data_IF_764903353677
#
_entry.id   IF_764903353677
#
_cell.length_a   1.000
_cell.length_b   1.000
_cell.length_c   1.000
_cell.angle_alpha   90.00
_cell.angle_beta   90.00
_cell.angle_gamma   90.00
#
_symmetry.space_group_name_H-M   'P 1'
#
loop_
_entity.id
_entity.type
_entity.pdbx_description
1 polymer ?
#
# COMPACT_ATOMS: atom_id res chain seq x y z
N UNK A 1 -21.25 5.78 -17.36
CA UNK A 1 -20.77 3.90 -17.26
C UNK A 1 -20.58 3.74 -16.26
N UNK A 2 -21.81 3.01 -15.38
CA UNK A 2 -21.25 2.46 -13.98
C UNK A 2 -20.85 0.58 -13.44
N UNK A 3 -20.84 0.19 -14.48
CA UNK A 3 -20.48 -1.18 -14.27
C UNK A 3 -19.07 -1.23 -13.83
N UNK A 4 -18.87 -2.32 -12.70
CA UNK A 4 -17.40 -2.95 -12.11
C UNK A 4 -16.88 -3.44 -13.22
N UNK A 5 -15.82 -3.61 -13.38
CA UNK A 5 -14.59 -4.26 -13.80
C UNK A 5 -13.27 -4.85 -12.87
N UNK A 6 -13.24 -6.05 -13.10
CA UNK A 6 -13.69 -7.05 -14.46
C UNK A 6 -15.19 -7.17 -14.21
N UNK A 7 -15.77 -7.78 -15.27
CA UNK A 7 -16.97 -8.46 -14.97
C UNK A 7 -16.74 -9.78 -13.36
N UNK A 8 -18.12 -9.80 -12.97
CA UNK A 8 -17.99 -11.28 -12.31
C UNK A 8 -17.25 -12.81 -13.27
N UNK A 9 -17.52 -12.70 -13.86
CA UNK A 9 -17.05 -14.04 -14.85
C UNK A 9 -15.57 -13.70 -14.72
N UNK A 10 -15.51 -13.07 -15.31
CA UNK A 10 -13.94 -12.43 -15.36
C UNK A 10 -13.40 -12.22 -14.42
N UNK A 11 -13.46 -12.05 -13.08
CA UNK A 11 -12.59 -12.08 -11.38
C UNK A 11 -12.83 -13.64 -11.26
N UNK A 12 -14.09 -14.29 -11.44
CA UNK A 12 -14.10 -15.92 -11.17
C UNK A 12 -12.72 -16.58 -12.38
N UNK A 13 -12.80 -16.12 -13.10
CA UNK A 13 -11.23 -17.29 -13.98
C UNK A 13 -9.96 -16.59 -13.71
N UNK A 14 -10.02 -15.09 -13.40
CA UNK A 14 -8.45 -14.49 -13.25
C UNK A 14 -8.19 -15.53 -11.50
N UNK A 15 -9.21 -14.93 -10.85
CA UNK A 15 -8.66 -16.00 -9.14
C UNK A 15 -8.68 -16.98 -9.13
N UNK A 16 -8.39 -17.80 -10.18
CA UNK A 16 -7.99 -19.28 -9.93
C UNK A 16 -6.14 -19.48 -10.12
N UNK A 17 -6.17 -18.42 -10.58
CA UNK A 17 -4.30 -18.45 -10.42
C UNK A 17 -3.82 -17.01 -10.09
N UNK A 18 -4.83 -16.07 -9.66
CA UNK A 18 -4.44 -14.94 -8.94
C UNK A 18 -5.02 -14.81 -7.86
N UNK A 19 -4.10 -14.90 -6.25
CA UNK A 19 -4.71 -14.46 -4.72
C UNK A 19 -4.86 -13.08 -4.37
N UNK A 20 -4.99 -12.36 -5.56
CA UNK A 20 -5.25 -10.88 -5.31
C UNK A 20 -5.91 -10.38 -7.02
N UNK A 21 -7.04 -9.85 -7.00
CA UNK A 21 -7.61 -9.33 -8.25
C UNK A 21 -8.30 -7.78 -8.00
N UNK A 22 -8.08 -6.76 -8.31
CA UNK A 22 -8.69 -5.70 -7.83
C UNK A 22 -10.23 -5.52 -8.58
N UNK A 23 -11.03 -5.67 -8.39
CA UNK A 23 -12.76 -4.68 -8.34
C UNK A 23 -12.38 -3.12 -8.46
N UNK A 24 -13.06 -2.79 -9.86
CA UNK A 24 -12.79 -1.02 -9.46
C UNK A 24 -14.05 -0.50 -10.84
N UNK A 25 -13.96 0.82 -10.53
CA UNK A 25 -14.92 1.36 -11.31
C UNK A 25 -14.44 2.91 -11.51
N UNK A 26 -14.84 3.28 -12.98
CA UNK A 26 -14.26 4.85 -12.60
C UNK A 26 -15.43 6.10 -12.65
N UNK A 27 -15.17 6.66 -11.71
CA UNK A 27 -16.54 7.70 -11.70
C UNK A 27 -16.17 8.62 -11.96
N UNK A 28 -17.18 10.22 -12.28
CA UNK A 28 -16.66 10.90 -12.17
C UNK A 28 -16.61 12.27 -11.08
N UNK A 29 -15.53 12.65 -10.84
CA UNK A 29 -15.16 13.58 -9.48
C UNK A 29 -14.69 14.82 -9.92
N UNK A 30 -15.32 15.50 -10.35
CA UNK A 30 -15.15 16.81 -10.71
C UNK A 30 -15.42 17.84 -8.96
N UNK A 31 -15.39 17.19 -8.66
CA UNK A 31 -15.56 18.08 -6.42
C UNK A 31 -14.99 17.26 -5.78
N UNK A 32 -14.32 16.20 -5.69
CA UNK A 32 -13.73 15.85 -5.07
C UNK A 32 -12.11 15.66 -5.00
N UNK A 33 -11.70 16.23 -4.03
CA UNK A 33 -9.88 16.62 -3.79
C UNK A 33 -9.24 15.28 -3.60
N UNK A 34 -7.98 15.06 -4.10
CA UNK A 34 -7.43 14.14 -3.27
C UNK A 34 -7.38 14.07 -1.45
N UNK A 35 -6.59 15.15 -1.03
CA UNK A 35 -6.49 15.71 0.46
C UNK A 35 -8.22 15.88 0.69
N UNK A 36 -9.17 16.36 0.65
CA UNK A 36 -10.91 15.98 1.06
C UNK A 36 -11.23 14.86 0.82
N UNK A 37 -10.90 13.22 0.33
CA UNK A 37 -10.61 12.15 0.40
C UNK A 37 -10.30 11.62 1.19
N UNK A 38 -9.02 11.92 1.49
CA UNK A 38 -7.98 11.43 2.35
C UNK A 38 -8.37 11.93 3.73
N UNK A 39 -8.86 13.22 4.17
CA UNK A 39 -9.34 13.75 5.06
C UNK A 39 -10.87 13.04 5.52
N UNK A 40 -11.73 12.46 4.93
CA UNK A 40 -13.07 11.67 5.46
C UNK A 40 -12.96 10.44 5.02
N UNK A 41 -12.30 9.74 4.35
CA UNK A 41 -12.63 7.97 4.37
C UNK A 41 -10.72 7.81 5.18
N UNK A 42 -9.29 8.23 5.65
CA UNK A 42 -7.98 7.91 5.69
C UNK A 42 -8.26 8.05 7.26
N UNK A 43 -9.14 7.73 7.86
CA UNK A 43 -9.36 8.17 9.84
C UNK A 43 -8.51 6.89 10.42
N UNK A 44 -8.72 5.86 9.78
CA UNK A 44 -7.90 4.76 10.30
C UNK A 44 -6.15 4.70 9.77
N UNK A 45 -5.27 4.32 11.35
CA UNK A 45 -3.76 3.46 10.49
C UNK A 45 -3.35 2.82 9.39
N UNK A 46 -2.92 3.41 8.58
CA UNK A 46 -2.45 3.21 7.19
C UNK A 46 -3.18 3.25 6.30
N UNK A 47 -3.94 4.58 6.40
CA UNK A 47 -4.28 5.26 5.30
C UNK A 47 -3.04 6.52 5.14
N UNK A 48 -2.99 6.36 3.93
CA UNK A 48 -2.21 6.80 2.67
C UNK A 48 -2.70 8.00 1.57
N UNK A 49 -1.88 9.36 1.51
CA UNK A 49 -2.31 10.34 0.49
C UNK A 49 -0.78 10.33 -0.21
N UNK A 50 -0.67 9.64 -1.37
CA UNK A 50 0.63 10.17 -2.12
C UNK A 50 0.13 11.00 -3.55
N UNK A 51 0.74 12.12 -3.54
CA UNK A 51 0.84 12.92 -4.71
C UNK A 51 1.57 13.23 -5.34
N UNK A 52 2.15 13.55 -6.33
CA UNK A 52 3.45 13.63 -7.26
C UNK A 52 3.56 15.10 -7.33
N UNK A 53 4.64 15.74 -7.24
CA UNK A 53 4.84 17.27 -7.92
C UNK A 53 6.16 16.53 -9.27
N UNK A 54 5.98 16.92 -10.54
CA UNK A 54 7.13 17.09 -11.75
C UNK A 54 7.18 18.28 -11.95
N UNK A 55 8.69 18.90 -11.56
CA UNK A 55 9.05 19.85 -12.36
C UNK A 55 8.39 21.45 -11.65
N UNK A 56 8.10 21.79 -10.38
CA UNK A 56 7.91 22.75 -9.55
C UNK A 56 6.48 23.09 -9.33
N UNK A 57 5.83 23.60 -10.91
CA UNK A 57 4.85 24.12 -10.44
C UNK A 57 3.49 22.88 -11.59
N UNK A 58 4.02 21.81 -11.86
CA UNK A 58 2.75 20.95 -13.13
C UNK A 58 2.30 19.84 -11.87
N UNK A 59 1.22 19.67 -11.40
CA UNK A 59 0.58 18.59 -10.76
C UNK A 59 0.47 17.20 -11.38
N UNK A 60 1.27 16.02 -11.01
CA UNK A 60 1.26 14.49 -11.65
C UNK A 60 0.11 14.42 -12.13
N UNK A 61 -0.54 14.19 -13.07
CA UNK A 61 -2.04 13.38 -13.58
C UNK A 61 -2.44 12.50 -12.26
N UNK A 62 -1.72 11.43 -11.55
CA UNK A 62 -2.54 11.58 -10.18
C UNK A 62 -1.77 11.02 -9.14
N UNK A 63 -3.05 11.21 -8.22
CA UNK A 63 -3.00 11.13 -6.86
C UNK A 63 -3.57 10.07 -6.25
N UNK A 64 -3.38 9.31 -5.15
CA UNK A 64 -3.45 7.75 -4.81
C UNK A 64 -4.24 8.58 -3.82
N UNK A 65 -5.67 8.00 -3.02
CA UNK A 65 -5.49 7.81 -1.87
C UNK A 65 -6.13 6.09 -1.10
N UNK A 66 -5.48 5.86 -0.18
CA UNK A 66 -5.51 4.50 0.13
C UNK A 66 -5.92 4.50 1.58
N UNK A 67 -6.93 3.71 2.19
CA UNK A 67 -7.78 3.06 3.43
C UNK A 67 -7.91 1.83 3.34
N UNK A 68 -8.37 1.73 4.49
CA UNK A 68 -8.99 -0.24 4.78
C UNK A 68 -8.07 -0.95 4.50
N UNK A 69 -6.65 -0.46 5.07
CA UNK A 69 -5.99 -2.06 4.75
C UNK A 69 -6.14 -3.21 5.08
N UNK A 70 -5.91 -4.49 4.98
CA UNK A 70 -6.33 -5.71 5.64
C UNK A 70 -5.31 -5.91 6.02
N UNK A 71 -4.25 -5.44 5.96
CA UNK A 71 -3.38 -6.10 7.16
C UNK A 71 -2.32 -4.73 7.32
N UNK A 72 -1.30 -4.19 8.34
CA UNK A 72 -0.27 -3.69 8.51
C UNK A 72 0.69 -4.24 8.80
N UNK A 73 1.82 -4.39 8.25
CA UNK A 73 2.71 -5.02 8.67
C UNK A 73 4.49 -4.28 9.36
N UNK A 74 5.03 -4.20 10.30
CA UNK A 74 5.79 -3.65 10.55
C UNK A 74 6.83 -4.63 11.21
N UNK A 75 8.22 -4.36 11.00
CA UNK A 75 9.62 -5.19 11.83
C UNK A 75 10.95 -4.24 12.11
N UNK A 76 11.24 -4.87 13.35
CA UNK A 76 12.76 -3.71 14.02
C UNK A 76 13.44 -5.35 14.24
N UNK A 77 14.79 -5.41 13.95
CA UNK A 77 15.86 -6.12 14.49
C UNK A 77 15.35 -7.54 14.75
N UNK A 78 14.51 -8.19 15.56
CA UNK A 78 14.41 -9.61 15.52
C UNK A 78 12.66 -10.18 16.04
N UNK A 79 11.93 -9.04 15.83
CA UNK A 79 10.58 -8.64 16.43
C UNK A 79 9.72 -8.06 14.55
N UNK A 80 8.94 -9.03 14.48
CA UNK A 80 8.12 -8.96 13.21
C UNK A 80 6.33 -8.81 14.14
N UNK A 81 5.57 -7.54 13.46
CA UNK A 81 3.93 -7.66 13.64
C UNK A 81 3.55 -7.70 12.90
N UNK A 82 2.04 -8.18 13.08
CA UNK A 82 1.08 -7.99 11.96
C UNK A 82 -0.27 -7.56 12.77
N UNK A 83 -0.67 -6.29 12.03
CA UNK A 83 -1.57 -6.10 12.74
C UNK A 83 -2.88 -5.93 11.77
N UNK A 84 -4.46 -6.99 12.13
CA UNK A 84 -5.02 -6.96 11.49
C UNK A 84 -6.18 -7.06 12.52
N UNK A 85 -7.49 -6.68 11.62
CA UNK A 85 -8.74 -6.45 11.89
C UNK A 85 -8.60 -6.05 13.92
N UNK A 86 -7.56 -5.32 13.86
CA UNK A 86 -7.55 -4.17 15.45
C UNK A 86 -6.65 -5.17 16.46
N UNK A 87 -6.06 -6.15 16.07
CA UNK A 87 -5.50 -7.54 16.97
C UNK A 87 -3.71 -6.98 16.21
N UNK A 88 -3.03 -7.24 17.24
CA UNK A 88 -2.01 -7.29 17.13
C UNK A 88 -1.17 -9.01 17.31
N UNK A 89 -0.72 -9.56 15.71
CA UNK A 89 0.09 -10.39 16.23
C UNK A 89 1.65 -10.41 16.28
N UNK A 90 2.45 -11.07 17.33
CA UNK A 90 3.70 -10.71 17.57
C UNK A 90 4.53 -11.51 17.41
N UNK A 91 5.61 -12.21 16.34
CA UNK A 91 6.34 -12.68 16.63
C UNK A 91 8.21 -12.15 16.75
N UNK A 92 8.59 -12.82 17.75
CA UNK A 92 9.81 -12.71 18.51
C UNK A 92 10.73 -13.78 17.85
N UNK A 93 12.51 -13.16 18.13
CA UNK A 93 13.45 -14.42 17.75
C UNK A 93 13.70 -14.79 16.36
N UNK A 94 12.99 -14.02 15.28
CA UNK A 94 12.69 -13.56 13.56
C UNK A 94 13.67 -12.46 12.85
N UNK A 95 13.62 -13.43 11.65
CA UNK A 95 14.12 -11.78 10.76
C UNK A 95 12.67 -11.24 10.32
N UNK A 96 12.94 -10.06 10.20
CA UNK A 96 11.22 -9.17 9.87
C UNK A 96 12.02 -9.08 8.47
N UNK A 97 12.48 -9.10 7.91
CA UNK A 97 13.32 -8.78 6.21
C UNK A 97 12.85 -10.04 5.76
N UNK A 98 12.98 -10.62 6.45
CA UNK A 98 12.66 -12.69 5.57
C UNK A 98 11.10 -12.44 5.75
N UNK A 99 10.28 -12.33 7.01
CA UNK A 99 9.23 -12.51 7.03
C UNK A 99 8.37 -11.65 6.11
N UNK A 100 8.89 -9.93 6.33
CA UNK A 100 8.24 -9.32 5.13
C UNK A 100 8.47 -9.72 3.62
N UNK A 101 8.91 -10.64 3.20
CA UNK A 101 9.23 -11.35 2.07
C UNK A 101 8.65 -11.90 1.58
N UNK A 102 8.56 -13.44 2.71
CA UNK A 102 7.42 -14.34 2.64
C UNK A 102 5.45 -13.66 2.58
N UNK A 103 5.59 -12.65 3.55
CA UNK A 103 4.21 -11.87 3.50
C UNK A 103 3.85 -11.53 1.95
N UNK A 104 4.94 -10.53 1.30
CA UNK A 104 4.72 -10.01 0.22
C UNK A 104 4.71 -10.76 -0.58
N UNK A 105 5.12 -12.10 -1.30
CA UNK A 105 4.95 -13.17 -1.89
C UNK A 105 3.75 -13.71 -1.79
N UNK A 106 2.59 -13.99 -0.70
CA UNK A 106 1.37 -14.56 -0.66
C UNK A 106 0.61 -13.65 -2.09
N UNK A 107 0.54 -12.17 -2.06
CA UNK A 107 -0.30 -11.33 -2.65
C UNK A 107 0.57 -11.87 -4.35
N UNK A 108 -0.32 -12.48 -5.21
CA UNK A 108 0.16 -12.68 -6.53
C UNK A 108 -1.39 -12.37 -7.38
N UNK A 109 -0.68 -10.76 -8.23
CA UNK A 109 -1.52 -10.07 -9.22
C UNK A 109 -2.06 -11.03 -10.23
N UNK A 110 -3.12 -10.82 -10.88
CA UNK A 110 -3.06 -11.49 -12.34
C UNK A 110 -1.85 -10.67 -13.25
N UNK A 111 -1.67 -11.42 -14.48
CA UNK A 111 -0.86 -10.49 -16.01
C UNK A 111 -1.79 -10.07 -16.11
N UNK A 112 -2.22 -8.74 -16.13
CA UNK A 112 -3.25 -8.18 -17.35
C UNK A 112 -2.97 -6.95 -17.97
N UNK A 113 -3.27 -6.45 -18.93
CA UNK A 113 -2.61 -4.94 -19.60
C UNK A 113 -3.31 -4.04 -19.08
N UNK A 114 -4.77 -4.15 -18.55
CA UNK A 114 -5.25 -3.01 -17.53
C UNK A 114 -4.94 -2.82 -16.50
N UNK A 115 -4.55 -2.82 -15.85
CA UNK A 115 -4.19 -2.36 -14.54
C UNK A 115 -3.27 -1.31 -14.41
N UNK A 116 -3.24 -0.44 -14.36
CA UNK A 116 -2.70 0.76 -14.12
C UNK A 116 -1.45 0.35 -13.21
N UNK A 117 -0.38 1.23 -13.58
CA UNK A 117 1.02 1.64 -12.82
C UNK A 117 1.09 0.94 -11.41
N UNK A 118 -0.12 1.93 -10.74
CA UNK A 118 -0.42 1.40 -8.90
C UNK A 118 -1.43 1.32 -8.58
N UNK A 119 -2.11 0.42 -8.43
CA UNK A 119 -3.58 -0.11 -7.87
C UNK A 119 -3.45 -0.80 -6.48
N UNK A 120 -2.38 -0.28 -5.89
CA UNK A 120 -2.54 -0.81 -4.34
C UNK A 120 -1.31 -1.89 -4.11
N UNK A 121 -1.07 -2.40 -3.20
CA UNK A 121 0.55 -3.27 -2.90
C UNK A 121 0.74 -2.65 -1.40
N UNK A 122 1.85 -2.46 -0.74
CA UNK A 122 2.26 -2.11 0.28
C UNK A 122 3.12 -0.90 -0.14
N UNK A 123 2.39 0.11 0.60
CA UNK A 123 2.42 1.38 0.83
C UNK A 123 3.18 1.82 2.19
N UNK A 124 4.08 2.71 2.59
CA UNK A 124 4.66 2.98 3.65
C UNK A 124 6.41 3.25 4.09
N UNK A 125 6.92 2.88 4.58
CA UNK A 125 8.10 3.74 5.19
C UNK A 125 9.05 2.05 5.67
N UNK A 126 10.54 2.69 4.97
CA UNK A 126 11.47 1.94 5.16
C UNK A 126 12.48 3.15 5.88
N UNK A 127 12.72 2.71 7.17
CA UNK A 127 13.57 3.72 7.74
C UNK A 127 15.21 4.08 7.55
N UNK A 128 15.56 4.72 7.85
CA UNK A 128 17.19 5.30 7.26
C UNK A 128 18.44 4.17 7.88
N UNK A 129 17.72 4.03 9.20
CA UNK A 129 18.80 2.55 9.90
C UNK A 129 18.59 1.41 9.69
N UNK A 130 17.34 1.03 9.11
CA UNK A 130 17.32 -0.21 7.92
C UNK A 130 18.96 -0.48 7.30
N UNK A 131 19.35 0.54 6.61
CA UNK A 131 20.94 0.15 6.34
C UNK A 131 21.88 -0.64 7.22
N UNK A 132 21.43 -0.49 8.24
CA UNK A 132 22.67 -1.49 8.65
C UNK A 132 22.19 -2.71 9.27
N UNK A 133 21.14 -2.99 9.13
CA UNK A 133 20.79 -4.54 8.66
C UNK A 133 20.98 -5.09 7.56
N UNK A 134 21.49 -3.87 6.36
CA UNK A 134 22.04 -4.46 5.27
C UNK A 134 23.33 -4.84 4.75
N UNK A 135 23.88 -3.53 5.35
CA UNK A 135 25.45 -3.46 5.74
C UNK A 135 26.01 -2.63 6.92
N UNK A 136 26.25 -4.07 7.66
CA UNK A 136 26.94 -4.13 8.98
C UNK A 136 28.46 -3.50 9.53
N UNK A 137 28.92 -2.94 8.09
CA UNK A 137 29.78 -2.07 8.44
C UNK A 137 29.52 -0.60 8.86
N UNK A 138 27.99 0.17 8.55
CA UNK A 138 27.87 1.34 9.11
C UNK A 138 27.71 1.23 10.67
N UNK A 139 28.07 0.01 11.46
CA UNK A 139 28.15 -0.37 13.39
C UNK A 139 26.63 0.15 13.77
N UNK A 140 27.06 -0.16 14.96
CA UNK A 140 25.98 0.24 15.69
C UNK A 140 24.80 1.62 15.77
N UNK A 141 23.17 0.98 15.65
CA UNK A 141 22.38 2.70 16.23
C UNK A 141 22.70 3.44 17.14
N UNK A 142 22.92 4.90 17.24
CA UNK A 142 23.03 5.92 18.45
C UNK A 142 21.27 5.42 19.13
N UNK A 143 21.09 4.77 19.88
CA UNK A 143 20.21 4.41 20.80
C UNK A 143 18.71 4.77 19.55
N UNK A 144 17.84 3.63 19.74
CA UNK A 144 16.77 3.35 18.73
C UNK A 144 15.89 3.47 19.35
N UNK A 145 15.56 4.99 19.11
CA UNK A 145 13.71 4.80 20.00
C UNK A 145 13.11 4.16 18.87
N UNK A 146 11.75 4.03 19.99
CA UNK A 146 11.18 2.80 19.53
C UNK A 146 10.51 2.19 17.59
N UNK A 147 11.40 2.90 17.12
CA UNK A 147 10.68 2.75 15.55
C UNK A 147 11.01 2.01 14.71
N UNK A 148 10.10 0.92 14.23
CA UNK A 148 10.25 -0.14 13.40
C UNK A 148 11.17 0.72 12.14
N UNK A 149 11.95 -0.80 11.73
CA UNK A 149 12.55 -0.32 10.50
C UNK A 149 12.08 -0.46 9.41
N UNK A 150 10.55 -0.69 9.28
CA UNK A 150 9.93 -0.81 8.32
C UNK A 150 8.26 -0.71 8.53
N UNK A 151 7.70 -0.02 7.98
CA UNK A 151 5.95 -0.28 8.45
C UNK A 151 5.51 0.03 6.75
N UNK A 152 4.38 -0.56 6.56
CA UNK A 152 3.80 -1.18 5.39
C UNK A 152 2.25 -1.46 5.33
N UNK A 153 1.31 -0.71 5.12
CA UNK A 153 -0.18 -0.48 4.89
C UNK A 153 -0.25 -2.00 3.46
N UNK A 154 -0.92 -3.15 3.54
CA UNK A 154 -1.08 -3.92 2.43
C UNK A 154 -2.76 -4.03 2.34
N UNK A 155 -2.85 -3.95 1.40
CA UNK A 155 -4.40 -3.92 0.84
C UNK A 155 -5.28 -2.77 0.95
N UNK A 156 -6.84 -3.24 0.88
CA UNK A 156 -7.99 -2.37 1.19
C UNK A 156 -8.28 -1.78 -0.13
N UNK A 157 -8.59 -0.44 0.12
CA UNK A 157 -9.17 0.36 -1.52
C UNK A 157 -8.05 1.86 -1.25
N UNK A 158 -8.11 1.49 -2.58
CA UNK A 158 -7.65 2.61 -3.75
C UNK A 158 -8.42 3.82 -4.54
N UNK A 159 -8.42 5.00 -4.33
CA UNK A 159 -8.72 6.01 -4.88
C UNK A 159 -7.67 6.32 -6.13
N UNK A 160 -7.74 6.18 -7.31
CA UNK A 160 -6.84 6.61 -8.09
C UNK A 160 -7.22 8.22 -9.07
N UNK A 161 -7.42 9.22 -8.55
CA UNK A 161 -7.19 10.47 -9.33
C UNK A 161 -6.67 10.83 -10.54
N UNK A 162 -7.63 10.58 -11.68
CA UNK A 162 -6.77 11.08 -12.65
C UNK A 162 -6.98 12.67 -12.59
N UNK A 163 -6.65 13.43 -12.51
CA UNK A 163 -6.37 14.93 -12.98
C UNK A 163 -7.01 15.63 -14.05
N UNK A 164 -6.49 15.05 -14.86
CA UNK A 164 -6.64 15.55 -16.47
C UNK A 164 -7.56 15.03 -16.84
N UNK A 165 -8.44 13.70 -16.58
CA UNK A 165 -10.16 13.29 -17.37
C UNK A 165 -11.27 13.89 -16.08
N UNK A 166 -10.68 14.05 -14.64
CA UNK A 166 -11.55 14.75 -13.97
C UNK A 166 -12.15 13.44 -13.45
N UNK A 167 -11.61 12.47 -13.28
CA UNK A 167 -12.27 10.84 -12.69
C UNK A 167 -11.35 10.20 -11.62
N UNK A 168 -12.23 9.66 -11.25
CA UNK A 168 -11.93 8.72 -9.62
C UNK A 168 -11.90 7.24 -10.04
#
# INVERSE_FOLDING_TARGET
>A
MSEYFPTAKEFERLSRDASVVPVFREVIADRLTPVLAHATLGQEAGSYLLESVTGGETWARYSFVGFGPDVIVRGVADKFERVQDGEVHQELGVDPWQRLRERLAEWKPPKVEWLPRFWGGAVGYVSYDSVRTFEPTVGKALERDDDWEFCFAIGGTVLIFDNVRGTL
#
